data_IF_529115683417
#
_entry.id   IF_529115683417
#
_cell.length_a   1.000
_cell.length_b   1.000
_cell.length_c   1.000
_cell.angle_alpha   90.00
_cell.angle_beta   90.00
_cell.angle_gamma   90.00
#
_symmetry.space_group_name_H-M   'P 1'
#
loop_
_entity.id
_entity.type
_entity.pdbx_description
1 polymer ?
#
# COMPACT_ATOMS: atom_id res chain seq x y z
N UNK A 1 5.04 -26.04 -1.45
CA UNK A 1 4.91 -25.25 -2.31
C UNK A 1 3.60 -24.33 -1.78
N UNK A 2 4.40 -23.33 -1.15
CA UNK A 2 3.59 -21.90 -0.84
C UNK A 2 2.37 -22.02 -2.40
N UNK A 3 1.26 -21.82 -2.24
CA UNK A 3 0.28 -21.53 -3.12
C UNK A 3 0.64 -19.77 -2.73
N UNK A 4 0.68 -19.00 -3.94
CA UNK A 4 0.42 -17.52 -3.46
C UNK A 4 -0.99 -17.17 -3.38
N UNK A 5 -1.18 -16.68 -2.18
CA UNK A 5 -2.67 -16.39 -1.80
C UNK A 5 -3.08 -15.86 -2.46
N UNK A 6 -4.30 -15.16 -3.34
CA UNK A 6 -4.77 -14.38 -3.92
C UNK A 6 -5.53 -13.37 -3.15
N UNK A 7 -5.28 -12.53 -2.56
CA UNK A 7 -6.02 -11.76 -1.91
C UNK A 7 -7.07 -10.67 -2.79
N UNK A 8 -8.23 -10.53 -2.37
CA UNK A 8 -8.67 -9.71 -2.92
C UNK A 8 -9.01 -8.02 -1.92
N UNK A 9 -8.16 -7.46 -2.19
CA UNK A 9 -8.36 -6.03 -1.75
C UNK A 9 -8.94 -4.30 -2.63
N UNK A 10 -9.77 -4.12 -2.07
CA UNK A 10 -10.04 -2.48 -2.46
C UNK A 10 -9.36 -1.45 -2.29
N UNK A 11 -8.96 -0.54 -3.25
CA UNK A 11 -7.84 0.41 -3.30
C UNK A 11 -8.56 1.90 -4.00
N UNK A 12 -8.36 2.66 -3.04
CA UNK A 12 -8.47 3.91 -3.99
C UNK A 12 -7.43 4.66 -4.50
N UNK A 13 -7.56 5.17 -5.70
CA UNK A 13 -6.77 5.60 -6.66
C UNK A 13 -7.72 6.96 -7.11
N UNK A 14 -6.55 8.25 -7.16
CA UNK A 14 -7.06 9.20 -8.36
C UNK A 14 -7.44 8.60 -9.43
N UNK A 15 -8.36 9.73 -10.22
CA UNK A 15 -8.97 8.66 -11.41
C UNK A 15 -8.12 9.61 -12.51
N UNK A 16 -7.16 10.29 -12.29
CA UNK A 16 -5.85 10.22 -13.47
C UNK A 16 -4.57 8.96 -13.14
N UNK A 17 -4.52 8.40 -12.47
CA UNK A 17 -3.56 7.71 -11.80
C UNK A 17 -4.31 5.98 -12.02
N UNK A 18 -5.67 5.84 -12.25
CA UNK A 18 -6.48 4.87 -12.38
C UNK A 18 -6.23 4.60 -13.85
N UNK A 19 -6.62 6.00 -14.59
CA UNK A 19 -6.27 5.46 -15.89
C UNK A 19 -5.51 5.59 -16.63
N UNK A 20 -4.10 5.73 -15.91
CA UNK A 20 -2.75 5.36 -16.52
C UNK A 20 -2.58 3.83 -16.37
N UNK A 21 -2.94 3.68 -15.20
CA UNK A 21 -2.30 1.79 -14.63
C UNK A 21 -3.25 1.19 -15.64
N UNK A 22 -4.30 1.81 -16.02
CA UNK A 22 -5.40 0.79 -16.90
C UNK A 22 -4.95 1.11 -18.56
N UNK A 23 -4.22 1.88 -19.19
CA UNK A 23 -3.46 2.14 -20.00
C UNK A 23 -2.48 1.51 -20.40
N UNK A 24 -1.88 1.22 -19.12
CA UNK A 24 -0.98 0.08 -19.12
C UNK A 24 -1.16 -1.04 -19.01
N UNK A 25 -1.95 -1.51 -18.45
CA UNK A 25 -2.69 -2.73 -18.40
C UNK A 25 -2.65 -2.99 -20.15
N UNK A 26 -3.71 -2.08 -20.79
CA UNK A 26 -4.45 -2.78 -21.94
C UNK A 26 -2.73 -2.67 -22.76
N UNK A 27 -2.02 -2.07 -22.75
CA UNK A 27 -0.60 -1.85 -23.71
C UNK A 27 0.17 -2.87 -23.54
N UNK A 28 -0.06 -3.67 -22.20
CA UNK A 28 1.28 -4.66 -21.45
C UNK A 28 -0.24 -6.22 -22.05
N UNK A 29 -1.28 -5.98 -22.11
CA UNK A 29 -2.00 -7.02 -22.48
C UNK A 29 -1.49 -7.99 -20.68
N UNK A 30 -2.11 -7.92 -19.91
CA UNK A 30 -1.80 -7.94 -18.21
C UNK A 30 -3.01 -7.02 -17.70
N UNK A 31 -3.23 -7.40 -16.81
CA UNK A 31 -4.17 -7.64 -15.61
C UNK A 31 -3.59 -6.41 -14.50
N UNK A 32 -5.02 -5.37 -14.21
CA UNK A 32 -4.73 -4.65 -13.07
C UNK A 32 -3.55 -4.52 -12.08
N UNK A 33 -4.04 -5.68 -11.40
CA UNK A 33 -3.27 -6.26 -10.18
C UNK A 33 -1.52 -6.74 -10.53
N UNK A 34 -1.33 -7.51 -11.70
CA UNK A 34 -0.11 -7.23 -12.52
C UNK A 34 0.64 -6.09 -11.90
N UNK A 35 0.04 -4.97 -12.99
CA UNK A 35 0.61 -3.92 -13.14
C UNK A 35 1.07 -3.06 -12.11
N UNK A 36 0.25 -3.33 -10.88
CA UNK A 36 0.43 -2.56 -9.23
C UNK A 36 1.10 -3.78 -8.52
N UNK A 37 1.41 -5.01 -8.85
CA UNK A 37 2.38 -5.22 -8.41
C UNK A 37 3.72 -5.33 -8.63
N UNK A 38 4.05 -5.05 -9.95
CA UNK A 38 5.13 -4.65 -10.47
C UNK A 38 5.48 -3.31 -10.04
N UNK A 39 4.72 -3.02 -10.07
CA UNK A 39 5.54 -0.93 -9.59
C UNK A 39 5.61 -1.17 -7.97
N UNK A 40 5.01 -1.79 -7.46
CA UNK A 40 5.26 -2.40 -5.99
C UNK A 40 7.08 -2.97 -6.28
N UNK A 41 6.92 -3.97 -6.94
CA UNK A 41 8.68 -4.58 -6.92
C UNK A 41 9.39 -3.63 -7.56
N UNK A 42 9.42 -2.73 -8.59
CA UNK A 42 10.41 -2.02 -8.48
C UNK A 42 10.40 -0.99 -7.63
N UNK A 43 9.47 -0.54 -6.85
CA UNK A 43 9.50 0.70 -5.92
C UNK A 43 9.77 1.00 -4.84
N UNK A 44 9.93 -0.97 -4.28
CA UNK A 44 10.42 -1.26 -2.33
C UNK A 44 10.97 -0.98 -1.69
N UNK A 45 12.51 -1.02 -2.93
CA UNK A 45 13.72 -0.82 -2.49
C UNK A 45 13.53 0.97 -2.01
N UNK A 46 13.38 1.79 -3.02
CA UNK A 46 12.95 3.26 -2.57
C UNK A 46 12.13 3.74 -1.63
N UNK A 47 11.09 3.04 -1.54
CA UNK A 47 9.79 3.17 -0.02
C UNK A 47 10.64 2.90 1.11
N UNK A 48 11.21 1.67 1.16
CA UNK A 48 12.19 1.20 2.47
C UNK A 48 13.10 2.13 3.02
N UNK A 49 13.56 2.80 1.89
CA UNK A 49 14.83 3.90 2.19
C UNK A 49 14.28 4.99 3.04
N UNK A 50 12.99 5.30 2.35
CA UNK A 50 12.13 6.46 2.97
C UNK A 50 11.93 6.42 4.87
N UNK A 51 12.84 7.38 5.53
CA UNK A 51 12.43 7.01 7.01
C UNK A 51 10.82 7.17 7.55
N UNK A 52 10.70 6.14 8.34
CA UNK A 52 9.10 5.97 8.76
C UNK A 52 8.71 7.65 9.30
N UNK A 53 7.72 7.78 8.70
CA UNK A 53 7.10 9.11 9.06
C UNK A 53 6.76 9.30 10.73
N UNK A 54 7.06 8.21 11.74
CA UNK A 54 7.05 7.84 13.06
C UNK A 54 8.62 8.25 13.51
N UNK A 55 9.62 8.31 12.79
CA UNK A 55 11.15 8.20 12.76
C UNK A 55 11.44 9.63 13.02
N UNK A 56 10.71 10.52 12.08
CA UNK A 56 10.59 12.36 11.97
C UNK A 56 9.90 12.93 13.07
N UNK A 57 9.10 12.24 13.40
CA UNK A 57 7.78 13.15 14.70
C UNK A 57 8.65 12.66 15.85
N UNK A 58 9.26 11.78 16.43
CA UNK A 58 9.53 11.47 17.54
C UNK A 58 8.42 10.44 18.61
N UNK A 59 8.49 10.02 19.59
CA UNK A 59 7.81 9.34 20.16
C UNK A 59 6.79 9.62 20.78
N UNK A 60 5.48 9.36 19.57
CA UNK A 60 4.70 10.38 20.19
C UNK A 60 4.02 9.47 21.61
N UNK A 61 3.49 10.36 22.71
CA UNK A 61 3.53 10.17 24.37
C UNK A 61 2.60 9.11 23.63
N UNK A 62 2.22 7.67 25.02
CA UNK A 62 1.66 6.36 24.94
C UNK A 62 -0.02 7.42 25.35
N UNK A 63 -0.75 6.98 23.90
CA UNK A 63 -2.18 7.54 23.93
C UNK A 63 -2.49 6.60 25.25
N UNK A 64 -2.57 7.55 26.47
CA UNK A 64 -3.67 6.87 27.69
C UNK A 64 -4.90 6.27 26.90
N UNK A 65 -4.67 5.18 27.25
CA UNK A 65 -6.07 4.21 27.51
C UNK A 65 -6.39 4.58 28.51
N UNK A 66 -7.36 5.57 28.12
CA UNK A 66 -8.64 5.59 29.44
C UNK A 66 -9.07 5.20 29.58
N UNK A 67 -9.07 4.01 30.52
CA UNK A 67 -9.64 2.87 31.67
C UNK A 67 -11.03 3.42 31.12
N UNK A 68 -12.00 3.24 30.96
CA UNK A 68 -13.60 2.95 30.29
C UNK A 68 -13.78 1.91 31.65
N UNK A 69 -13.82 1.93 32.73
CA UNK A 69 -14.09 0.62 33.92
C UNK A 69 -15.75 0.82 33.53
N UNK A 70 -16.14 -0.69 32.96
CA UNK A 70 -17.68 -0.60 33.27
C UNK A 70 -18.56 -0.53 33.89
N UNK A 71 -19.75 -0.15 34.13
CA UNK A 71 -20.79 -0.06 35.23
C UNK A 71 -21.05 -1.66 36.01
#
# INVERSE_FOLDING_TARGET
MATTDHRKQSLYFPEDMLEEIQREANRQDRSLSWIVQQAWKVARADIRRMPSVNDVLGPLPPRQVAAVAPP
#
